data_IF_287627211503
#
_entry.id   IF_287627211503
#
_cell.length_a   1.000
_cell.length_b   1.000
_cell.length_c   1.000
_cell.angle_alpha   90.00
_cell.angle_beta   90.00
_cell.angle_gamma   90.00
#
_symmetry.space_group_name_H-M   'P 1'
#
loop_
_entity.id
_entity.type
_entity.pdbx_description
1 polymer ?
#
# COMPACT_ATOMS: atom_id res chain seq x y z
N UNK A 1 -49.46 -58.47 -35.66
CA UNK A 1 -50.84 -58.44 -36.06
C UNK A 1 -50.52 -57.67 -36.97
N UNK A 2 -50.24 -57.37 -37.97
CA UNK A 2 -50.66 -55.97 -39.14
C UNK A 2 -49.92 -54.76 -39.35
N UNK A 3 -48.81 -54.41 -39.93
CA UNK A 3 -48.48 -54.44 -41.52
C UNK A 3 -49.50 -52.88 -42.16
N UNK A 4 -48.39 -51.84 -42.30
CA UNK A 4 -48.60 -51.14 -43.37
C UNK A 4 -47.14 -50.62 -43.26
N UNK A 5 -46.57 -50.49 -44.81
CA UNK A 5 -45.65 -50.35 -45.21
C UNK A 5 -45.76 -49.14 -46.27
N UNK A 6 -45.87 -48.10 -47.24
CA UNK A 6 -45.53 -47.63 -48.41
C UNK A 6 -44.49 -46.07 -48.12
N UNK A 7 -43.11 -46.27 -48.57
CA UNK A 7 -42.49 -46.21 -49.50
C UNK A 7 -42.52 -44.92 -50.66
N UNK A 8 -41.62 -44.52 -50.81
CA UNK A 8 -41.11 -43.52 -52.28
C UNK A 8 -41.49 -42.14 -52.37
N UNK A 9 -40.59 -41.17 -52.79
CA UNK A 9 -39.22 -41.42 -53.69
C UNK A 9 -38.42 -39.90 -53.22
N UNK A 10 -37.53 -39.59 -54.03
CA UNK A 10 -36.82 -38.52 -53.06
C UNK A 10 -36.45 -37.15 -54.54
N UNK A 11 -35.97 -36.37 -54.35
CA UNK A 11 -35.01 -34.83 -55.13
C UNK A 11 -35.84 -33.61 -55.38
N UNK A 12 -34.89 -32.78 -55.25
CA UNK A 12 -33.73 -31.78 -55.35
C UNK A 12 -33.34 -30.29 -54.42
N UNK A 13 -31.97 -30.35 -54.33
CA UNK A 13 -31.37 -29.23 -54.13
C UNK A 13 -31.70 -28.24 -55.37
N UNK A 14 -32.40 -27.11 -55.00
CA UNK A 14 -32.03 -25.87 -55.69
C UNK A 14 -31.51 -24.02 -54.56
N UNK A 15 -30.25 -24.10 -55.23
CA UNK A 15 -29.45 -22.90 -54.54
C UNK A 15 -30.42 -21.64 -55.39
N UNK A 16 -31.09 -20.83 -55.13
CA UNK A 16 -30.72 -19.35 -55.67
C UNK A 16 -31.53 -18.29 -54.89
N UNK A 17 -30.46 -17.38 -54.30
CA UNK A 17 -30.13 -16.01 -53.99
C UNK A 17 -31.56 -14.76 -53.84
N UNK A 18 -30.90 -14.42 -52.87
CA UNK A 18 -31.44 -12.48 -52.45
C UNK A 18 -32.55 -12.01 -51.89
N UNK A 19 -32.29 -11.25 -51.31
CA UNK A 19 -32.93 -10.24 -50.67
C UNK A 19 -34.27 -9.81 -49.65
N UNK A 20 -34.63 -9.94 -48.52
CA UNK A 20 -34.54 -8.32 -47.88
C UNK A 20 -34.02 -8.16 -46.54
N UNK A 21 -33.61 -7.07 -46.04
CA UNK A 21 -32.93 -6.07 -44.93
C UNK A 21 -33.94 -6.42 -43.88
N UNK A 22 -33.63 -5.87 -42.45
CA UNK A 22 -33.46 -5.44 -41.45
C UNK A 22 -33.15 -5.86 -40.14
N UNK A 23 -31.93 -5.01 -40.23
CA UNK A 23 -31.68 -4.18 -38.30
C UNK A 23 -31.90 -4.90 -36.89
N UNK A 24 -30.37 -4.82 -36.36
CA UNK A 24 -30.50 -4.80 -34.60
C UNK A 24 -30.91 -5.27 -33.82
N UNK A 25 -29.75 -6.36 -33.08
CA UNK A 25 -29.10 -6.23 -31.36
C UNK A 25 -28.06 -6.66 -31.39
N UNK A 26 -26.85 -6.01 -31.63
CA UNK A 26 -26.24 -5.54 -30.00
C UNK A 26 -26.07 -7.03 -29.15
N UNK A 27 -24.23 -7.41 -29.18
CA UNK A 27 -23.64 -7.34 -28.17
C UNK A 27 -23.86 -8.82 -27.54
N UNK A 28 -22.67 -9.83 -27.53
CA UNK A 28 -22.51 -10.66 -26.50
C UNK A 28 -20.95 -11.13 -26.69
N UNK A 29 -20.09 -10.29 -26.61
CA UNK A 29 -19.25 -10.28 -26.29
C UNK A 29 -18.71 -10.99 -24.57
N UNK A 30 -19.24 -12.06 -24.54
CA UNK A 30 -19.35 -12.60 -23.22
C UNK A 30 -17.76 -13.17 -22.75
N UNK A 31 -16.58 -13.32 -21.91
CA UNK A 31 -15.48 -13.30 -21.02
C UNK A 31 -15.43 -14.83 -21.42
N UNK A 32 -14.11 -14.53 -22.69
CA UNK A 32 -12.79 -15.82 -21.69
C UNK A 32 -12.14 -15.13 -20.76
N UNK A 33 -12.21 -14.48 -19.56
CA UNK A 33 -11.65 -14.37 -18.31
C UNK A 33 -10.55 -15.71 -17.77
N UNK A 34 -9.34 -15.46 -17.28
CA UNK A 34 -8.64 -16.78 -16.57
C UNK A 34 -8.11 -17.51 -16.21
N UNK A 35 -7.52 -18.11 -17.05
CA UNK A 35 -7.26 -19.79 -16.89
C UNK A 35 -5.88 -19.59 -17.56
N UNK A 36 -4.73 -18.48 -16.83
CA UNK A 36 -3.61 -18.34 -16.74
C UNK A 36 -3.20 -18.34 -15.53
N UNK A 37 -2.13 -18.95 -15.15
CA UNK A 37 -1.61 -19.13 -13.69
C UNK A 37 -0.47 -17.87 -13.38
N UNK A 38 -0.91 -17.17 -12.40
CA UNK A 38 -0.65 -16.44 -12.08
C UNK A 38 1.10 -16.26 -12.20
N UNK A 39 1.91 -14.99 -12.61
CA UNK A 39 2.99 -15.01 -12.63
C UNK A 39 3.76 -15.17 -11.62
N UNK A 40 4.69 -16.08 -11.47
CA UNK A 40 5.59 -17.22 -10.35
C UNK A 40 6.38 -15.75 -9.43
N UNK A 41 6.22 -14.74 -10.14
CA UNK A 41 6.41 -13.75 -8.91
C UNK A 41 5.71 -12.44 -8.22
N UNK A 42 4.68 -12.86 -8.42
CA UNK A 42 3.41 -12.64 -7.16
C UNK A 42 3.05 -13.20 -6.47
N UNK A 43 4.55 -14.19 -5.55
CA UNK A 43 3.88 -14.57 -4.59
C UNK A 43 5.62 -13.95 -3.38
N UNK A 44 5.45 -12.97 -3.69
CA UNK A 44 6.57 -12.08 -2.52
C UNK A 44 6.49 -12.07 -1.27
N UNK A 45 4.72 -12.33 -0.88
CA UNK A 45 4.32 -12.13 0.61
C UNK A 45 4.41 -12.90 1.86
N UNK A 46 5.09 -13.25 3.03
CA UNK A 46 4.77 -14.63 3.45
C UNK A 46 3.28 -15.05 3.78
N UNK A 47 3.60 -16.75 4.10
CA UNK A 47 2.80 -17.38 3.29
C UNK A 47 1.34 -16.92 4.74
N UNK A 48 1.16 -16.36 5.39
CA UNK A 48 0.44 -15.77 6.48
C UNK A 48 -0.34 -14.67 5.90
N UNK A 49 0.20 -13.91 4.94
CA UNK A 49 -0.47 -12.75 4.39
C UNK A 49 -1.60 -13.46 3.65
N UNK A 50 -3.29 -12.77 4.03
CA UNK A 50 -4.26 -13.22 3.41
C UNK A 50 -4.29 -13.13 1.92
N UNK A 51 -4.78 -13.85 1.18
CA UNK A 51 -4.98 -13.68 -0.74
C UNK A 51 -5.18 -12.33 -0.80
N UNK A 52 -6.34 -12.10 -0.45
CA UNK A 52 -6.76 -10.62 -1.10
C UNK A 52 -5.99 -9.19 -0.65
N UNK A 53 -4.91 -9.40 0.20
CA UNK A 53 -3.56 -8.43 0.04
C UNK A 53 -2.38 -9.08 -0.69
N UNK A 54 -2.37 -10.10 -1.18
CA UNK A 54 -1.77 -10.30 -2.27
C UNK A 54 -2.17 -9.94 -2.86
N UNK A 55 -1.32 -8.91 -4.03
CA UNK A 55 -1.19 -8.09 -5.16
C UNK A 55 -2.76 -7.14 -5.15
N UNK A 56 -2.49 -6.21 -3.97
CA UNK A 56 -3.19 -4.71 -4.11
C UNK A 56 -3.02 -4.27 -4.98
N UNK A 57 -1.72 -3.60 -5.14
CA UNK A 57 -1.07 -2.89 -6.65
C UNK A 57 -0.58 -3.93 -7.67
N UNK A 58 -1.30 -4.98 -7.78
CA UNK A 58 -0.75 -6.29 -9.24
C UNK A 58 0.32 -6.71 -9.05
N UNK A 59 0.52 -7.17 -10.26
CA UNK A 59 1.71 -8.28 -10.88
C UNK A 59 2.95 -6.93 -11.07
N UNK A 60 4.06 -7.15 -10.86
CA UNK A 60 5.39 -6.61 -11.45
C UNK A 60 5.78 -7.64 -12.49
N UNK A 61 5.79 -7.48 -13.88
CA UNK A 61 6.92 -7.55 -14.99
C UNK A 61 8.24 -7.71 -14.44
N UNK A 62 8.63 -8.84 -14.74
CA UNK A 62 10.29 -9.20 -15.45
C UNK A 62 10.36 -8.02 -15.84
N UNK A 63 11.97 -6.97 -15.12
CA UNK A 63 12.39 -5.57 -15.75
C UNK A 63 13.74 -5.52 -14.89
N UNK A 64 14.82 -5.05 -16.24
CA UNK A 64 15.82 -4.50 -15.60
C UNK A 64 16.34 -3.20 -14.70
N UNK A 65 16.59 -3.07 -14.29
CA UNK A 65 17.23 -2.29 -13.35
C UNK A 65 17.61 -0.78 -13.69
N UNK A 66 16.59 0.77 -13.45
CA UNK A 66 17.02 1.74 -13.79
C UNK A 66 17.91 2.32 -12.72
N UNK A 67 18.80 3.69 -14.14
CA UNK A 67 19.83 4.35 -13.57
C UNK A 67 19.37 5.61 -13.18
N UNK A 68 18.78 6.03 -12.60
CA UNK A 68 18.80 7.71 -12.53
C UNK A 68 18.17 8.44 -10.83
N UNK A 69 17.47 7.62 -10.11
CA UNK A 69 17.53 8.60 -8.62
C UNK A 69 19.29 8.93 -8.18
N UNK A 70 19.03 10.45 -7.88
CA UNK A 70 20.63 10.79 -7.40
C UNK A 70 20.86 10.53 -6.39
N UNK A 71 20.75 9.42 -6.01
CA UNK A 71 21.13 8.75 -4.62
C UNK A 71 20.33 6.73 -5.22
N UNK A 72 21.54 5.97 -4.60
CA UNK A 72 21.20 4.89 -4.75
C UNK A 72 20.14 3.85 -4.18
N UNK A 73 19.67 4.87 -3.16
CA UNK A 73 17.78 3.97 -2.59
C UNK A 73 17.61 5.40 -1.77
N UNK A 74 15.94 5.16 -1.91
CA UNK A 74 15.15 6.09 -1.20
C UNK A 74 14.69 4.96 0.09
N UNK A 75 14.00 5.47 1.33
CA UNK A 75 13.86 4.79 2.45
C UNK A 75 11.84 4.61 2.34
N UNK A 76 11.60 3.80 2.57
CA UNK A 76 9.80 3.80 3.02
C UNK A 76 10.10 3.19 4.56
N UNK A 77 9.57 4.52 5.06
CA UNK A 77 9.74 4.47 7.26
C UNK A 77 8.10 4.64 7.28
N UNK A 78 8.15 4.38 8.70
CA UNK A 78 7.17 3.96 9.18
C UNK A 78 7.22 4.68 10.61
N UNK A 79 6.02 5.09 10.85
CA UNK A 79 6.16 5.89 12.35
C UNK A 79 4.77 6.03 13.30
N UNK A 80 4.42 6.16 14.43
CA UNK A 80 2.88 6.47 15.11
C UNK A 80 3.59 6.93 15.64
N UNK A 81 2.40 7.87 16.32
CA UNK A 81 2.55 9.04 17.51
C UNK A 81 3.19 8.28 18.55
N UNK A 82 3.76 8.74 19.56
CA UNK A 82 3.69 8.47 21.07
C UNK A 82 3.06 8.02 21.89
N UNK A 83 3.28 6.79 22.14
CA UNK A 83 2.64 5.54 23.10
C UNK A 83 1.46 5.08 22.28
N UNK A 84 0.71 5.08 20.68
CA UNK A 84 -0.33 4.81 19.83
C UNK A 84 0.26 3.51 19.17
N UNK A 85 1.09 2.38 19.87
CA UNK A 85 1.76 1.36 19.20
C UNK A 85 1.18 0.82 18.08
N UNK A 86 1.76 0.72 16.99
CA UNK A 86 1.29 -0.30 15.74
C UNK A 86 1.65 -1.37 15.35
N UNK A 87 1.22 -2.38 14.28
CA UNK A 87 1.41 -3.39 14.00
C UNK A 87 1.35 -3.40 12.60
N UNK A 88 2.14 -3.23 11.58
CA UNK A 88 2.48 -3.23 10.06
C UNK A 88 2.22 -5.18 10.31
N UNK A 89 0.96 -4.66 9.23
CA UNK A 89 0.74 -6.07 8.54
C UNK A 89 1.07 -6.24 6.92
N UNK A 90 1.14 -4.96 6.19
CA UNK A 90 1.41 -5.21 5.02
C UNK A 90 1.65 -4.10 4.50
N UNK A 91 2.56 -3.95 3.59
CA UNK A 91 2.82 -2.86 2.80
C UNK A 91 3.37 -2.93 1.67
N UNK A 92 2.64 -2.10 0.66
CA UNK A 92 3.42 -2.13 -1.21
C UNK A 92 3.42 -0.92 -1.83
N UNK A 93 4.84 -0.95 -2.54
CA UNK A 93 4.91 -0.19 -3.53
C UNK A 93 4.85 -0.69 -5.02
N UNK A 94 3.91 0.55 -5.54
CA UNK A 94 4.16 0.67 -7.08
C UNK A 94 5.01 1.68 -7.76
N UNK A 95 6.10 1.84 -7.54
CA UNK A 95 6.66 3.09 -8.52
C UNK A 95 6.41 3.44 -10.35
N UNK A 96 6.97 4.06 -10.50
CA UNK A 96 6.34 5.14 -11.42
C UNK A 96 7.06 4.48 -12.86
N UNK A 97 7.74 3.52 -12.98
CA UNK A 97 8.06 2.11 -14.12
C UNK A 97 6.75 0.99 -13.96
N UNK A 98 5.86 0.99 -13.05
CA UNK A 98 5.27 0.05 -12.71
C UNK A 98 5.97 -1.45 -12.21
N UNK A 99 6.64 -0.94 -11.56
CA UNK A 99 7.31 -1.83 -10.83
C UNK A 99 6.82 -2.04 -9.32
N UNK A 100 6.20 -3.55 -9.20
CA UNK A 100 5.71 -3.39 -7.81
C UNK A 100 6.84 -4.19 -6.63
N UNK A 101 6.69 -3.61 -5.68
CA UNK A 101 7.29 -3.94 -4.44
C UNK A 101 6.69 -4.86 -3.36
N UNK A 102 6.55 -6.01 -3.82
CA UNK A 102 5.75 -6.58 -1.98
C UNK A 102 6.31 -6.47 -1.27
N UNK A 103 5.79 -6.24 0.08
CA UNK A 103 6.23 -5.98 1.37
C UNK A 103 7.17 -4.93 1.54
N UNK A 104 7.49 -4.01 1.05
CA UNK A 104 8.03 -2.61 0.69
C UNK A 104 7.98 -2.24 2.96
N UNK A 105 7.58 -2.67 3.93
CA UNK A 105 7.63 -2.93 5.13
C UNK A 105 6.55 -3.71 6.05
N UNK A 106 7.09 -4.02 7.54
CA UNK A 106 6.03 -4.79 7.94
C UNK A 106 6.43 -4.92 9.47
N UNK A 107 5.88 -5.10 10.48
CA UNK A 107 6.34 -5.42 11.93
C UNK A 107 6.21 -4.83 12.59
N UNK A 108 6.77 -4.39 14.15
CA UNK A 108 6.44 -3.66 14.90
C UNK A 108 7.16 -2.40 14.80
N UNK A 109 7.33 -0.75 15.36
CA UNK A 109 7.77 0.04 15.44
C UNK A 109 7.95 0.29 16.55
N UNK A 110 9.45 -0.21 17.08
CA UNK A 110 9.43 -0.01 18.36
C UNK A 110 9.83 2.03 18.42
N UNK A 111 9.48 2.51 18.76
CA UNK A 111 9.80 3.53 19.69
C UNK A 111 10.47 3.07 21.25
N UNK A 112 11.51 3.31 21.01
CA UNK A 112 11.86 3.00 22.48
C UNK A 112 11.93 3.93 23.65
N UNK A 113 12.06 3.95 24.94
CA UNK A 113 11.28 4.67 26.09
C UNK A 113 11.07 5.86 25.40
N UNK A 114 9.87 6.86 25.70
CA UNK A 114 9.10 7.77 25.22
C UNK A 114 9.40 8.84 26.53
N UNK A 115 9.41 8.72 27.93
CA UNK A 115 9.47 9.55 28.82
C UNK A 115 8.13 10.16 29.14
N UNK A 116 8.48 11.37 29.39
CA UNK A 116 7.26 12.33 29.48
C UNK A 116 6.74 13.12 28.04
N UNK A 117 6.78 12.36 26.58
CA UNK A 117 6.32 13.12 25.40
C UNK A 117 5.10 12.89 25.19
N UNK A 118 4.40 14.18 24.64
CA UNK A 118 3.24 14.12 24.47
C UNK A 118 2.50 13.51 23.27
N UNK A 119 2.17 12.80 23.71
CA UNK A 119 1.04 11.78 22.65
C UNK A 119 0.17 12.32 21.76
N UNK A 120 -0.38 13.62 22.11
CA UNK A 120 -0.73 14.99 21.07
C UNK A 120 0.23 15.08 19.88
N UNK A 121 -0.25 15.08 18.52
CA UNK A 121 0.36 15.09 17.23
C UNK A 121 1.56 14.01 17.18
N UNK A 122 2.23 14.70 16.17
CA UNK A 122 3.26 13.98 15.67
C UNK A 122 4.82 14.10 15.76
N UNK A 123 4.72 15.03 16.88
CA UNK A 123 6.08 15.44 17.25
C UNK A 123 7.31 14.35 17.92
N UNK A 124 8.38 14.25 18.21
CA UNK A 124 9.54 13.58 18.76
C UNK A 124 9.47 14.90 20.43
N UNK A 125 10.48 14.29 21.51
CA UNK A 125 10.82 15.25 22.41
C UNK A 125 11.41 16.44 21.53
N UNK A 126 12.26 16.23 20.34
CA UNK A 126 12.76 17.67 19.86
C UNK A 126 12.08 18.28 18.63
N UNK A 127 10.40 18.45 19.18
CA UNK A 127 9.49 18.68 18.50
C UNK A 127 9.51 18.53 16.78
N UNK A 128 10.55 17.45 16.31
CA UNK A 128 9.96 17.05 14.70
C UNK A 128 9.40 16.47 14.43
N UNK A 129 9.00 15.87 13.51
CA UNK A 129 7.92 14.67 12.90
C UNK A 129 8.86 13.26 13.20
N UNK A 130 8.08 11.91 13.64
CA UNK A 130 8.96 11.24 13.49
C UNK A 130 9.55 10.66 12.26
N UNK A 131 11.24 10.04 12.77
CA UNK A 131 11.87 10.13 11.22
C UNK A 131 10.94 7.81 11.06
N UNK A 132 11.08 7.36 12.24
CA UNK A 132 10.48 5.88 12.02
C UNK A 132 11.42 5.09 11.60
N UNK A 133 10.80 3.73 11.93
CA UNK A 133 11.78 2.27 11.54
C UNK A 133 11.58 2.41 9.98
N UNK A 134 12.16 2.11 9.13
CA UNK A 134 12.02 1.92 7.56
C UNK A 134 13.04 1.08 7.08
N UNK A 135 12.89 0.94 5.32
CA UNK A 135 13.62 0.16 4.95
C UNK A 135 14.21 0.58 3.58
N UNK A 136 15.65 0.70 3.33
CA UNK A 136 15.82 1.36 2.05
C UNK A 136 15.96 0.29 0.45
N UNK A 137 15.24 1.11 -0.69
CA UNK A 137 14.67 0.36 -1.61
C UNK A 137 15.51 0.65 -2.90
N UNK A 138 16.40 -0.31 -2.76
CA UNK A 138 17.96 0.03 -4.08
C UNK A 138 16.81 -0.58 -5.39
N UNK A 139 17.38 0.17 -6.31
CA UNK A 139 16.89 -0.64 -7.74
C UNK A 139 15.61 0.27 -7.85
N UNK A 140 14.59 0.58 -7.41
CA UNK A 140 13.11 1.07 -7.30
C UNK A 140 13.10 2.52 -7.65
N UNK A 141 12.26 3.09 -8.66
CA UNK A 141 11.96 4.50 -8.38
C UNK A 141 11.11 4.93 -7.83
N UNK A 142 10.87 6.12 -7.99
CA UNK A 142 10.40 6.59 -6.94
C UNK A 142 8.79 6.39 -7.02
N UNK A 143 8.14 6.76 -5.94
CA UNK A 143 6.75 5.81 -5.63
C UNK A 143 5.61 6.39 -6.33
N UNK A 144 4.98 5.50 -7.28
CA UNK A 144 3.74 5.97 -8.26
C UNK A 144 2.62 6.11 -6.69
N UNK A 145 1.93 4.72 -6.41
CA UNK A 145 1.34 4.63 -5.68
C UNK A 145 1.44 3.82 -3.91
N UNK A 146 0.86 3.78 -3.11
CA UNK A 146 1.62 3.30 -1.79
C UNK A 146 0.46 2.52 -1.46
N UNK A 147 0.62 1.54 -0.81
CA UNK A 147 -0.71 0.62 0.01
C UNK A 147 -0.09 0.24 1.56
N UNK A 148 -0.43 0.09 2.56
CA UNK A 148 -0.22 0.07 3.99
C UNK A 148 -1.69 -0.39 4.78
N UNK A 149 -1.52 -1.35 5.21
CA UNK A 149 -2.37 -2.01 6.16
C UNK A 149 -1.43 -2.70 7.36
N UNK A 150 -2.26 -1.73 8.51
CA UNK A 150 -2.12 -2.01 10.01
C UNK A 150 -2.80 -2.30 10.97
N UNK A 151 -2.39 -3.08 12.19
CA UNK A 151 -3.40 -2.70 13.29
C UNK A 151 -2.55 -1.32 14.50
N UNK A 152 -3.52 -1.25 14.75
CA UNK A 152 -3.51 -0.24 15.76
C UNK A 152 -3.59 -1.17 17.23
N UNK A 153 -3.23 -1.10 17.95
CA UNK A 153 -2.57 -2.02 19.19
C UNK A 153 -3.26 -1.52 20.70
N UNK A 154 -3.48 -0.37 20.39
CA UNK A 154 -4.19 0.65 21.31
C UNK A 154 -5.50 0.85 21.95
N UNK A 155 -5.72 1.13 20.71
CA UNK A 155 -7.68 0.73 20.40
C UNK A 155 -7.54 -0.50 18.81
N UNK A 156 -7.48 -1.75 19.65
CA UNK A 156 -7.31 -2.78 18.55
C UNK A 156 -8.70 -3.09 17.37
N UNK A 157 -7.98 -2.03 16.12
CA UNK A 157 -8.75 -2.03 15.35
C UNK A 157 -7.92 -2.20 13.80
N UNK A 158 -8.11 -2.78 13.25
CA UNK A 158 -6.87 -3.01 11.77
C UNK A 158 -7.39 -1.48 10.77
N UNK A 159 -6.84 -1.03 9.91
CA UNK A 159 -7.02 -0.53 9.00
C UNK A 159 -6.25 -0.36 7.69
N UNK A 160 -6.50 0.07 6.54
CA UNK A 160 -5.81 -0.13 5.44
C UNK A 160 -6.21 1.46 4.51
N UNK A 161 -5.10 1.59 3.88
CA UNK A 161 -4.79 2.76 3.09
C UNK A 161 -3.92 2.79 1.36
N UNK A 162 -4.58 3.09 0.61
CA UNK A 162 -4.44 2.80 -0.83
C UNK A 162 -4.37 4.89 -1.84
N UNK A 163 -3.00 5.16 -1.72
CA UNK A 163 -3.30 6.42 -1.97
C UNK A 163 -2.23 6.43 -3.63
N UNK A 164 -2.21 7.50 -3.96
CA UNK A 164 -0.97 7.82 -4.91
C UNK A 164 -0.59 9.06 -4.61
N UNK A 165 0.26 8.54 -5.06
CA UNK A 165 1.70 9.36 -4.44
C UNK A 165 1.98 10.81 -5.47
N UNK A 166 2.67 11.95 -5.14
CA UNK A 166 1.99 13.03 -5.57
C UNK A 166 3.05 13.24 -6.51
N UNK A 167 3.01 13.52 -7.99
CA UNK A 167 4.41 14.20 -8.93
C UNK A 167 5.28 15.06 -8.43
N UNK A 168 4.31 16.29 -7.84
CA UNK A 168 5.90 17.69 -7.21
C UNK A 168 6.11 16.87 -5.85
N UNK A 169 5.91 15.82 -4.98
CA UNK A 169 6.68 15.00 -4.00
C UNK A 169 7.59 14.90 -4.55
N UNK A 170 7.65 14.04 -6.14
CA UNK A 170 8.40 13.44 -6.45
C UNK A 170 9.42 13.98 -6.89
N UNK A 171 9.26 15.38 -7.67
CA UNK A 171 10.09 16.64 -8.15
C UNK A 171 11.23 17.13 -6.83
N UNK A 172 10.23 17.05 -5.51
CA UNK A 172 10.54 17.43 -4.31
C UNK A 172 11.90 16.54 -3.79
N UNK A 173 11.94 14.91 -4.05
CA UNK A 173 12.84 14.03 -3.74
C UNK A 173 14.08 14.03 -4.84
N UNK A 174 13.80 14.40 -5.59
CA UNK A 174 15.06 14.74 -6.85
C UNK A 174 15.60 16.03 -6.81
N UNK A 175 14.96 17.19 -5.98
CA UNK A 175 15.82 18.33 -5.86
C UNK A 175 16.64 18.41 -4.66
N UNK A 176 18.07 18.62 -5.25
CA UNK A 176 18.93 18.81 -4.39
C UNK A 176 19.24 20.00 -3.76
N UNK A 177 19.51 19.55 -2.26
CA UNK A 177 19.19 21.02 -1.03
C UNK A 177 20.25 21.01 -0.41
N UNK A 178 20.85 22.04 -0.10
CA UNK A 178 22.26 22.29 1.01
C UNK A 178 21.68 21.91 2.27
N UNK A 179 22.14 20.93 3.25
CA UNK A 179 21.89 20.89 4.54
C UNK A 179 23.00 21.16 5.09
N UNK A 180 23.03 21.30 7.03
CA UNK A 180 23.92 21.30 7.65
C UNK A 180 24.00 20.31 8.61
N UNK A 181 24.25 18.94 8.22
CA UNK A 181 24.15 18.18 9.63
C UNK A 181 25.06 18.04 10.35
N UNK A 182 24.16 17.90 11.69
CA UNK A 182 24.97 17.39 13.25
C UNK A 182 26.26 16.83 12.82
N UNK A 183 26.77 15.77 12.17
CA UNK A 183 27.25 14.96 11.78
C UNK A 183 27.39 14.63 10.27
N UNK A 184 28.32 15.71 10.00
CA UNK A 184 28.87 15.45 8.33
C UNK A 184 28.94 17.25 7.31
N UNK A 185 28.79 18.18 8.77
CA UNK A 185 28.47 19.12 7.96
C UNK A 185 28.04 19.97 7.05
N UNK A 186 27.91 20.68 6.05
CA UNK A 186 27.50 21.31 4.86
C UNK A 186 27.39 20.52 4.12
N UNK A 187 26.74 20.12 3.32
CA UNK A 187 26.58 19.28 2.02
C UNK A 187 25.59 19.16 1.10
N UNK A 188 25.39 18.87 0.06
CA UNK A 188 24.32 18.58 -0.94
C UNK A 188 23.84 17.57 -0.47
N UNK A 189 22.47 17.29 -0.46
CA UNK A 189 22.05 16.50 -0.13
C UNK A 189 20.24 15.89 -0.88
N UNK A 190 19.49 15.00 -0.60
CA UNK A 190 17.82 14.57 -1.14
C UNK A 190 17.33 14.38 -0.34
N UNK A 191 15.35 14.83 -0.27
CA UNK A 191 14.88 14.65 0.52
C UNK A 191 14.29 12.67 0.26
N UNK A 192 15.24 11.76 0.64
CA UNK A 192 15.21 10.34 -0.16
C UNK A 192 14.24 9.64 0.85
N UNK A 193 13.63 10.13 2.25
CA UNK A 193 12.86 9.31 3.03
C UNK A 193 11.63 9.44 2.42
N UNK A 194 10.52 8.74 2.52
CA UNK A 194 8.96 8.41 2.65
C UNK A 194 8.56 8.00 4.04
N UNK A 195 8.17 8.72 4.42
CA UNK A 195 7.32 8.29 6.13
C UNK A 195 6.11 8.18 6.08
N UNK A 196 5.31 7.20 6.35
CA UNK A 196 4.26 6.95 6.87
C UNK A 196 4.13 7.20 8.13
N UNK A 197 3.47 8.22 8.52
CA UNK A 197 2.93 8.32 10.08
C UNK A 197 1.54 7.61 10.10
N UNK A 198 1.30 6.79 10.96
CA UNK A 198 0.38 5.69 11.48
C UNK A 198 -0.09 6.38 12.32
N UNK A 199 -1.68 6.64 12.98
CA UNK A 199 -1.72 6.74 14.27
C UNK A 199 -3.74 6.31 13.84
N UNK A 200 -3.81 5.60 15.11
CA UNK A 200 -5.28 5.33 15.86
C UNK A 200 -6.76 6.28 14.93
N UNK A 201 -7.76 5.91 14.49
CA UNK A 201 -8.80 6.06 14.05
C UNK A 201 -8.66 6.41 12.69
N UNK A 202 -7.67 5.70 11.95
CA UNK A 202 -7.40 5.74 10.68
C UNK A 202 -6.40 6.86 9.86
N UNK A 203 -5.98 7.54 10.58
CA UNK A 203 -5.19 9.34 10.35
C UNK A 203 -3.66 8.10 9.37
N UNK A 204 -3.52 8.55 8.11
CA UNK A 204 -2.31 8.47 7.50
C UNK A 204 -1.75 9.96 7.29
N UNK A 205 -0.73 10.49 8.09
CA UNK A 205 0.10 11.40 7.05
C UNK A 205 1.49 11.06 6.83
N UNK A 206 1.90 11.54 5.64
CA UNK A 206 3.06 11.57 4.87
C UNK A 206 3.78 12.62 4.68
N UNK A 207 5.00 12.46 4.93
CA UNK A 207 6.10 13.19 4.67
C UNK A 207 7.57 12.60 4.08
N UNK A 208 7.57 13.53 3.03
CA UNK A 208 9.13 13.35 2.49
C UNK A 208 10.31 14.40 3.17
N UNK A 209 11.33 13.36 3.64
CA UNK A 209 12.76 14.16 4.11
C UNK A 209 13.81 13.38 3.88
N UNK A 210 14.75 14.19 4.66
CA UNK A 210 16.29 13.51 5.26
C UNK A 210 16.79 13.75 6.06
N UNK A 211 17.98 13.28 6.80
CA UNK A 211 18.10 12.86 7.97
C UNK A 211 18.52 14.66 8.90
N UNK A 212 18.82 15.37 7.64
CA UNK A 212 19.10 16.86 7.73
C UNK A 212 18.32 17.50 7.40
N UNK A 213 17.11 17.39 6.71
CA UNK A 213 16.13 18.28 6.65
C UNK A 213 15.03 18.85 7.48
N UNK A 214 14.58 19.29 7.03
CA UNK A 214 12.83 19.50 7.62
C UNK A 214 12.15 18.43 7.28
N UNK A 215 10.85 17.88 7.52
CA UNK A 215 10.27 17.18 6.91
C UNK A 215 9.47 17.77 5.99
N UNK A 216 8.77 17.47 4.97
CA UNK A 216 7.49 18.20 4.40
C UNK A 216 6.64 17.39 4.09
N UNK A 217 4.90 17.71 4.65
CA UNK A 217 4.18 17.06 4.62
C UNK A 217 3.53 17.32 3.51
N UNK A 218 3.13 16.23 2.70
CA UNK A 218 2.82 16.15 1.15
C UNK A 218 1.14 15.36 1.08
N UNK A 219 0.47 14.64 2.26
CA UNK A 219 -0.61 14.39 2.24
C UNK A 219 -0.97 14.00 3.88
N UNK A 220 -2.27 14.30 4.31
CA UNK A 220 -3.04 13.00 5.07
C UNK A 220 -4.34 12.92 4.61
N UNK A 221 -4.21 11.14 4.49
CA UNK A 221 -5.39 10.39 4.24
C UNK A 221 -5.68 9.41 5.32
N UNK A 222 -7.01 9.48 5.43
CA UNK A 222 -8.24 8.72 5.91
C UNK A 222 -8.43 7.32 5.38
N UNK A 223 -7.65 6.36 6.59
CA UNK A 223 -7.98 4.80 6.42
C UNK A 223 -9.82 4.22 6.21
N UNK A 224 -9.49 3.41 5.77
CA UNK A 224 -10.45 2.58 5.99
C UNK A 224 -10.25 0.99 7.14
N UNK A 225 -11.45 1.24 7.66
CA UNK A 225 -11.62 0.33 8.78
C UNK A 225 -11.85 -1.27 8.00
N UNK A 226 -10.79 -2.13 8.52
CA UNK A 226 -10.72 -3.54 7.63
C UNK A 226 -12.08 -3.94 8.87
N UNK A 227 -13.23 -4.81 8.49
CA UNK A 227 -14.07 -4.76 9.68
C UNK A 227 -13.60 -6.60 9.81
N UNK A 228 -12.82 -7.49 9.20
CA UNK A 228 -12.16 -8.67 9.20
C UNK A 228 -11.54 -8.71 10.53
N UNK A 229 -11.09 -7.78 11.03
CA UNK A 229 -9.93 -7.67 12.11
C UNK A 229 -8.29 -7.95 11.65
N UNK A 230 -8.04 -8.44 12.74
CA UNK A 230 -6.39 -8.61 12.52
C UNK A 230 -5.84 -9.78 10.93
N UNK A 231 -5.11 -9.37 10.35
CA UNK A 231 -5.07 -10.57 9.43
C UNK A 231 -5.95 -10.58 8.54
N UNK A 232 -7.23 -10.51 7.87
CA UNK A 232 -8.39 -10.51 7.47
C UNK A 232 -9.39 -11.26 7.85
N UNK A 233 -8.73 -11.51 9.41
CA UNK A 233 -10.18 -12.92 10.52
C UNK A 233 -9.01 -13.97 10.41
N UNK A 234 -7.86 -13.99 9.61
CA UNK A 234 -7.03 -15.13 10.65
C UNK A 234 -6.35 -15.13 11.60
N UNK A 235 -6.36 -14.48 12.08
CA UNK A 235 -6.24 -14.45 13.77
C UNK A 235 -7.31 -13.63 14.41
N UNK A 236 -7.62 -14.44 15.75
CA UNK A 236 -8.51 -13.86 17.05
C UNK A 236 -8.17 -13.05 17.64
N UNK A 237 -6.86 -12.51 17.52
CA UNK A 237 -6.06 -11.56 18.57
C UNK A 237 -5.34 -10.67 17.64
N UNK A 238 -5.57 -8.95 18.07
CA UNK A 238 -4.58 -8.61 17.98
C UNK A 238 -2.98 -8.80 18.78
N UNK A 239 -2.12 -8.29 17.85
CA UNK A 239 -0.52 -7.95 18.65
C UNK A 239 -0.97 -7.10 20.00
N UNK A 240 -0.59 -7.13 20.74
CA UNK A 240 -0.72 -6.79 22.40
C UNK A 240 0.55 -5.13 22.66
N UNK A 241 0.04 -4.23 22.88
CA UNK A 241 0.83 -2.87 23.06
C UNK A 241 1.28 -3.31 24.35
N UNK A 242 2.57 -2.75 24.60
CA UNK A 242 3.11 -2.61 25.57
C UNK A 242 2.40 -2.48 26.71
N UNK A 243 2.71 -2.62 28.00
CA UNK A 243 2.32 -2.07 29.32
C UNK A 243 2.19 -0.86 29.30
N UNK A 244 3.36 0.05 29.01
CA UNK A 244 3.60 1.16 28.90
C UNK A 244 2.84 1.88 28.43
N UNK A 245 2.54 1.51 27.08
CA UNK A 245 1.75 2.62 26.27
C UNK A 245 0.19 2.40 26.60
N UNK A 246 -0.43 0.75 27.13
CA UNK A 246 -1.65 0.75 27.67
C UNK A 246 -2.00 1.86 29.23
N UNK A 247 -1.03 1.06 29.55
CA UNK A 247 -0.83 2.50 30.88
C UNK A 247 -1.18 4.14 30.85
N UNK A 248 -0.22 4.50 29.69
CA UNK A 248 -0.83 5.87 29.19
C UNK A 248 -2.11 6.04 28.31
N UNK A 249 -2.59 5.14 27.62
CA UNK A 249 -3.91 5.30 27.01
C UNK A 249 -4.80 5.29 28.04
N UNK A 250 -4.74 4.41 29.03
CA UNK A 250 -5.85 4.31 30.51
C UNK A 250 -6.15 5.44 31.11
N UNK A 251 -4.56 6.53 31.55
CA UNK A 251 -4.54 7.62 31.66
C UNK A 251 -5.32 8.66 31.11
N UNK A 252 -4.71 8.37 29.80
CA UNK A 252 -5.03 10.22 29.12
C UNK A 252 -5.83 10.39 27.73
N UNK A 253 -6.35 9.14 27.67
CA UNK A 253 -6.69 8.87 26.50
C UNK A 253 -6.55 8.76 25.43
N UNK A 254 -6.87 8.65 23.98
CA UNK A 254 -6.45 8.66 22.48
C UNK A 254 -7.14 9.98 21.89
N UNK A 255 -5.81 10.97 21.87
CA UNK A 255 -6.57 12.39 21.52
C UNK A 255 -6.23 12.45 19.64
N UNK A 256 -7.68 11.69 19.14
CA UNK A 256 -8.01 11.62 17.83
C UNK A 256 -7.68 12.77 17.00
N UNK A 257 -7.77 13.83 17.48
CA UNK A 257 -8.08 15.30 16.60
C UNK A 257 -6.85 16.31 16.58
N UNK A 258 -5.88 15.37 17.31
CA UNK A 258 -3.99 15.91 16.96
C UNK A 258 -3.43 15.44 16.47
N UNK A 259 -3.77 14.55 15.43
CA UNK A 259 -3.43 14.15 13.97
C UNK A 259 -3.93 14.36 13.03
N UNK A 260 -4.97 15.15 12.61
CA UNK A 260 -5.81 16.02 11.95
C UNK A 260 -5.05 16.33 10.87
#
# INVERSE_FOLDING_TARGET
MEIAIFLHRPVPLTLSNRRFLHLLLLGLAALTACAGGLPDHCDGLPANTPPADRNVLGCSPEVNIPDDLPYQAWELRFAHPPYMEIWIENSQVLDIDNRLLPRAGGGTISFGDLGDVDAAGWLNESGKPPYGAGRALTGLNLPKRLYVRWQSLVEPQTYKALFDFPAWAREKMVEPIQVDCVFGGQKTDYRRWVTLGLAPGGTVKVWIRNPCSEAIEIMTVQAQVVKEGPYLGKAEQYVTATPEAKAHVEKHGIPYESWK
#
